data_IF_184697348878
#
_entry.id   IF_184697348878
#
_cell.length_a   1.000
_cell.length_b   1.000
_cell.length_c   1.000
_cell.angle_alpha   90.00
_cell.angle_beta   90.00
_cell.angle_gamma   90.00
#
_symmetry.space_group_name_H-M   'P 1'
#
loop_
_entity.id
_entity.type
_entity.pdbx_description
1 polymer ?
#
# COMPACT_ATOMS: atom_id res chain seq x y z
N UNK A 1 24.55 0.83 -12.61
CA UNK A 1 22.98 0.58 -12.06
C UNK A 1 22.67 1.70 -12.40
N UNK A 2 22.04 2.53 -13.35
CA UNK A 2 21.68 3.98 -12.97
C UNK A 2 20.18 3.56 -12.44
N UNK A 3 19.26 4.36 -11.68
CA UNK A 3 18.50 4.39 -10.64
C UNK A 3 17.59 4.50 -11.58
N UNK A 4 16.32 4.02 -12.05
CA UNK A 4 15.43 4.17 -12.74
C UNK A 4 14.32 5.15 -11.29
N UNK A 5 14.54 6.42 -11.35
CA UNK A 5 14.02 7.10 -10.60
C UNK A 5 12.67 7.97 -11.57
N UNK A 6 11.83 7.72 -11.46
CA UNK A 6 10.95 8.77 -12.18
C UNK A 6 10.32 8.07 -13.38
N UNK A 7 10.31 6.72 -14.18
CA UNK A 7 9.38 7.06 -15.41
C UNK A 7 8.32 7.04 -15.31
N UNK A 8 7.60 6.58 -14.29
CA UNK A 8 5.41 6.14 -14.09
C UNK A 8 5.35 6.72 -13.13
N UNK A 9 5.22 8.34 -12.72
CA UNK A 9 4.65 8.69 -11.82
C UNK A 9 3.52 10.08 -12.02
N UNK A 10 2.47 10.04 -11.66
CA UNK A 10 1.38 11.26 -11.80
C UNK A 10 2.09 12.90 -11.79
N UNK A 11 1.72 13.54 -12.84
CA UNK A 11 2.27 14.29 -13.35
C UNK A 11 2.42 15.40 -12.08
N UNK A 12 3.12 15.97 -11.43
CA UNK A 12 3.46 16.43 -10.20
C UNK A 12 2.38 17.63 -9.94
N UNK A 13 2.59 18.55 -11.05
CA UNK A 13 1.53 20.07 -10.65
C UNK A 13 0.17 19.41 -10.72
N UNK A 14 -0.25 18.17 -10.61
CA UNK A 14 -1.69 17.71 -10.08
C UNK A 14 -1.64 17.03 -8.70
N UNK A 15 -0.93 17.11 -7.78
CA UNK A 15 -0.60 16.92 -6.93
C UNK A 15 -0.59 15.16 -7.04
N UNK A 16 -0.54 14.69 -5.49
CA UNK A 16 -0.87 13.32 -5.27
C UNK A 16 -2.34 12.96 -5.64
N UNK A 17 -2.59 11.66 -5.62
CA UNK A 17 -4.06 11.03 -5.58
C UNK A 17 -4.55 10.47 -4.48
N UNK A 18 -5.51 11.38 -4.17
CA UNK A 18 -5.88 11.49 -2.88
C UNK A 18 -7.26 10.61 -2.71
N UNK A 19 -7.89 9.86 -2.17
CA UNK A 19 -9.23 9.41 -1.64
C UNK A 19 -9.87 9.37 -0.39
N UNK A 20 -11.29 9.74 -0.32
CA UNK A 20 -11.48 9.93 1.35
C UNK A 20 -11.25 8.38 1.57
N UNK A 21 -10.74 8.35 2.98
CA UNK A 21 -10.37 7.25 3.99
C UNK A 21 -10.86 7.88 5.04
N UNK A 22 -11.52 6.46 5.76
CA UNK A 22 -11.79 6.73 7.45
C UNK A 22 -11.02 6.90 8.11
N UNK A 23 -10.25 7.98 8.18
CA UNK A 23 -8.72 7.94 8.83
C UNK A 23 -9.40 8.83 10.63
N UNK A 24 -9.10 7.97 11.26
CA UNK A 24 -10.02 8.46 12.69
C UNK A 24 -8.07 8.94 13.25
N UNK A 25 -7.96 9.93 13.90
CA UNK A 25 -6.97 10.11 14.32
C UNK A 25 -6.72 9.55 15.98
N UNK A 26 -6.13 9.03 16.17
CA UNK A 26 -6.19 8.37 17.94
C UNK A 26 -5.65 8.86 18.55
N UNK A 27 -5.57 9.17 19.85
CA UNK A 27 -5.22 9.97 21.24
C UNK A 27 -4.43 9.30 21.59
N UNK A 28 -3.25 9.91 22.11
CA UNK A 28 -2.28 9.01 23.01
C UNK A 28 -2.16 8.04 23.56
N UNK A 29 -2.19 7.00 23.27
CA UNK A 29 -2.41 5.42 24.73
C UNK A 29 -3.48 5.17 24.24
N UNK A 30 -3.97 5.31 22.74
CA UNK A 30 -5.32 4.66 22.30
C UNK A 30 -4.47 3.26 21.29
N UNK A 31 -5.54 2.43 21.08
CA UNK A 31 -5.15 0.91 19.89
C UNK A 31 -5.61 1.06 18.65
N UNK A 32 -4.66 1.73 18.08
CA UNK A 32 -4.53 2.03 16.62
C UNK A 32 -5.98 0.90 15.70
N UNK A 33 -6.95 1.29 15.09
CA UNK A 33 -7.55 0.60 15.23
C UNK A 33 -7.38 0.36 13.22
N UNK A 34 -6.79 -0.77 12.59
CA UNK A 34 -6.48 -0.97 10.91
C UNK A 34 -7.69 -0.37 10.60
N UNK A 35 -7.40 0.59 9.47
CA UNK A 35 -8.33 1.05 8.74
C UNK A 35 -8.63 0.20 7.21
N UNK A 36 -9.51 -0.47 7.02
CA UNK A 36 -9.79 -1.51 6.17
C UNK A 36 -10.26 -0.27 4.24
N UNK A 37 -9.36 -0.96 3.70
CA UNK A 37 -9.33 -0.32 2.38
C UNK A 37 -9.37 -0.80 1.13
N UNK A 38 -10.29 -0.59 0.19
CA UNK A 38 -9.88 -0.94 -1.27
C UNK A 38 -9.40 -0.11 -2.37
N UNK A 39 -9.21 0.85 -1.41
CA UNK A 39 -8.86 2.12 -2.72
C UNK A 39 -6.84 1.70 -2.47
N UNK A 40 -6.85 0.94 -3.61
CA UNK A 40 -5.29 0.44 -3.89
C UNK A 40 -4.37 1.18 -4.63
N UNK A 41 -5.14 2.84 -5.50
CA UNK A 41 -4.42 3.52 -6.05
C UNK A 41 -4.11 4.78 -4.96
N UNK A 42 -4.69 4.77 -3.81
CA UNK A 42 -4.17 6.02 -3.04
C UNK A 42 -3.05 6.30 -2.73
N UNK A 43 -2.25 7.12 -2.69
CA UNK A 43 -1.39 7.86 -2.37
C UNK A 43 -0.95 7.53 -0.71
N UNK A 44 0.44 6.99 -0.50
CA UNK A 44 0.35 7.36 0.74
C UNK A 44 0.87 8.67 1.37
N UNK A 45 0.32 9.46 2.13
CA UNK A 45 0.78 10.83 2.90
C UNK A 45 1.48 10.77 4.01
N UNK A 46 2.57 11.37 4.00
CA UNK A 46 2.66 12.08 5.42
C UNK A 46 2.22 11.73 6.81
N UNK A 47 0.73 12.00 6.69
CA UNK A 47 0.27 12.20 7.72
C UNK A 47 -0.38 10.68 7.85
N UNK A 48 -0.09 9.94 7.24
CA UNK A 48 -0.63 8.42 7.40
C UNK A 48 0.50 7.37 8.18
N UNK A 49 1.95 7.70 8.39
CA UNK A 49 2.93 6.94 9.26
C UNK A 49 2.40 7.04 10.52
N UNK A 50 2.54 5.42 10.59
CA UNK A 50 2.26 5.29 12.32
C UNK A 50 0.60 4.51 11.89
N UNK A 51 -0.17 4.67 10.95
CA UNK A 51 -1.33 4.18 11.08
C UNK A 51 -1.20 2.45 9.95
N UNK A 52 -2.41 1.77 10.91
CA UNK A 52 -2.11 0.39 10.22
C UNK A 52 -3.12 0.72 9.27
N UNK A 53 -2.85 -0.24 7.93
CA UNK A 53 -4.17 -0.54 6.89
C UNK A 53 -4.59 -1.80 6.59
N UNK A 54 -5.57 -2.25 6.30
CA UNK A 54 -5.83 -3.48 5.61
C UNK A 54 -6.25 -3.23 4.60
N UNK A 55 -5.39 -3.60 3.39
CA UNK A 55 -5.25 -3.27 1.94
C UNK A 55 -5.84 -4.51 1.21
N UNK A 56 -7.10 -4.52 0.50
CA UNK A 56 -7.62 -5.45 -0.29
C UNK A 56 -6.76 -5.63 -1.47
N UNK A 57 -6.61 -7.31 -1.63
CA UNK A 57 -5.56 -7.96 -2.52
C UNK A 57 -6.70 -8.51 -3.88
N UNK A 58 -8.23 -8.50 -3.98
CA UNK A 58 -8.66 -8.71 -4.42
C UNK A 58 -9.39 -10.21 -4.18
N UNK A 59 -8.90 -10.83 -2.76
CA UNK A 59 -9.31 -12.05 -1.79
C UNK A 59 -9.65 -11.84 -0.18
N UNK A 60 -8.45 -10.85 -0.05
CA UNK A 60 -8.37 -11.18 1.62
C UNK A 60 -7.76 -9.49 1.64
N UNK A 61 -8.28 -9.27 3.11
CA UNK A 61 -7.38 -7.69 3.42
C UNK A 61 -5.66 -7.88 4.12
N UNK A 62 -4.81 -7.57 3.40
CA UNK A 62 -3.35 -7.05 4.20
C UNK A 62 -3.18 -6.29 5.06
N UNK A 63 -2.56 -6.41 6.49
CA UNK A 63 -2.22 -5.44 7.15
C UNK A 63 -0.73 -4.84 7.08
N UNK A 64 -0.80 -4.18 6.91
CA UNK A 64 0.40 -3.15 6.54
C UNK A 64 0.57 -1.91 7.52
N UNK A 65 1.36 -2.08 8.24
CA UNK A 65 1.85 -0.17 8.99
C UNK A 65 2.77 0.08 8.26
N UNK A 66 2.34 1.73 8.17
CA UNK A 66 2.73 2.53 7.52
C UNK A 66 4.14 3.02 8.07
N UNK A 67 5.34 3.46 6.97
CA UNK A 67 6.63 3.89 7.77
C UNK A 67 6.88 5.11 6.93
N UNK A 68 7.78 5.38 7.48
CA UNK A 68 8.13 7.63 6.61
C UNK A 68 8.91 7.03 5.07
N UNK A 69 9.49 5.66 4.53
CA UNK A 69 10.42 4.90 3.50
C UNK A 69 8.88 5.39 2.79
N UNK A 70 7.65 4.68 3.36
CA UNK A 70 6.86 4.06 2.23
C UNK A 70 5.46 5.77 2.01
N UNK A 71 6.21 6.73 2.01
CA UNK A 71 5.53 7.91 1.81
C UNK A 71 5.46 8.08 -0.14
N UNK A 72 4.52 8.38 -0.44
CA UNK A 72 5.04 8.88 -2.26
C UNK A 72 4.70 7.40 -2.67
N UNK A 73 4.51 6.20 -2.25
CA UNK A 73 3.92 4.89 -2.68
C UNK A 73 2.48 4.81 -2.75
N UNK A 74 2.16 3.78 -3.77
CA UNK A 74 0.71 3.24 -3.55
C UNK A 74 0.27 2.37 -2.54
N UNK A 75 -0.58 2.34 -2.03
CA UNK A 75 -1.15 1.13 -0.85
C UNK A 75 -1.25 0.27 -1.59
N UNK A 76 -1.43 -0.44 -2.74
CA UNK A 76 -1.61 -1.23 -3.53
C UNK A 76 -0.11 -2.28 -3.75
N UNK A 77 1.04 -1.47 -3.57
CA UNK A 77 2.34 -2.09 -4.01
C UNK A 77 2.56 -2.81 -2.59
N UNK A 78 2.27 -2.59 -1.84
CA UNK A 78 2.28 -3.15 -0.17
C UNK A 78 1.58 -4.69 0.02
N UNK A 79 0.37 -4.84 -1.03
CA UNK A 79 -0.21 -6.10 -1.16
C UNK A 79 -0.33 -6.47 -2.63
N UNK A 80 0.67 -7.76 -2.96
CA UNK A 80 0.86 -8.37 -3.92
C UNK A 80 -0.74 -9.43 -4.49
N UNK A 81 -0.97 -9.41 -5.70
CA UNK A 81 -2.47 -9.43 -6.17
C UNK A 81 -2.28 -11.48 -6.51
N UNK A 82 -1.25 -11.27 -7.09
CA UNK A 82 -0.54 -12.96 -7.48
C UNK A 82 0.28 -13.72 -6.74
N UNK A 83 0.09 -15.15 -6.23
CA UNK A 83 1.13 -15.56 -5.88
C UNK A 83 2.16 -15.77 -6.77
N UNK A 84 3.48 -15.57 -6.71
CA UNK A 84 5.11 -15.49 -7.47
C UNK A 84 4.85 -17.22 -7.46
N UNK A 85 4.75 -17.28 -8.87
CA UNK A 85 5.16 -18.14 -9.76
C UNK A 85 6.57 -19.15 -9.63
N UNK A 86 6.31 -20.77 -8.94
CA UNK A 86 7.53 -21.13 -8.79
C UNK A 86 7.26 -22.18 -9.85
N UNK A 87 8.44 -22.66 -10.77
CA UNK A 87 8.13 -23.89 -11.81
C UNK A 87 8.39 -25.34 -10.79
N UNK A 88 7.44 -26.12 -10.72
CA UNK A 88 7.15 -27.28 -10.16
C UNK A 88 7.87 -28.50 -11.40
N UNK A 89 8.57 -29.19 -11.27
CA UNK A 89 8.58 -30.13 -12.14
C UNK A 89 7.79 -31.32 -11.69
N UNK A 90 6.87 -31.81 -12.87
CA UNK A 90 6.00 -32.95 -12.50
C UNK A 90 6.45 -33.88 -12.62
N UNK A 91 6.72 -35.04 -11.60
CA UNK A 91 7.63 -36.44 -12.17
C UNK A 91 6.63 -37.23 -12.95
N UNK A 92 5.57 -36.80 -13.91
CA UNK A 92 4.81 -37.35 -14.10
C UNK A 92 5.37 -37.38 -16.08
N UNK A 93 6.60 -38.48 -15.85
CA UNK A 93 7.22 -38.65 -17.40
C UNK A 93 6.92 -39.90 -17.21
#
# INVERSE_FOLDING_TARGET
MLPTRVLLARSVWKGPHIVPLPIVRYAQGEKVVPIRTQQRSATILPNFVGLKFQVHNGKVYHDVTITEDMVGHKLGEFSTTRKRFSYKLSKNK
#
